data_IF_500396308944
#
_entry.id   IF_500396308944
#
_cell.length_a   1.000
_cell.length_b   1.000
_cell.length_c   1.000
_cell.angle_alpha   90.00
_cell.angle_beta   90.00
_cell.angle_gamma   90.00
#
_symmetry.space_group_name_H-M   'P 1'
#
loop_
_entity.id
_entity.type
_entity.pdbx_description
1 polymer ?
#
# COMPACT_ATOMS: atom_id res chain seq x y z
N UNK A 1 -1.93 -20.14 -12.10
CA UNK A 1 -2.72 -18.96 -11.20
C UNK A 1 -3.18 -18.94 -10.38
N UNK A 2 -3.14 -18.98 -8.81
CA UNK A 2 -4.33 -19.10 -8.15
C UNK A 2 -4.91 -17.26 -8.00
N UNK A 3 -6.29 -17.28 -8.43
CA UNK A 3 -6.90 -16.08 -8.68
C UNK A 3 -7.16 -15.89 -6.72
N UNK A 4 -6.38 -15.43 -6.72
CA UNK A 4 -7.05 -14.58 -5.02
C UNK A 4 -8.00 -13.62 -5.26
N UNK A 5 -9.31 -14.24 -4.76
CA UNK A 5 -10.55 -13.69 -4.70
C UNK A 5 -10.55 -13.73 -3.36
N UNK A 6 -9.75 -13.04 -2.55
CA UNK A 6 -9.93 -12.13 -0.81
C UNK A 6 -10.89 -10.60 -1.80
N UNK A 7 -12.33 -11.04 -1.00
CA UNK A 7 -12.90 -9.74 -1.03
C UNK A 7 -12.46 -8.72 -0.10
N UNK A 8 -10.91 -8.31 -0.18
CA UNK A 8 -10.53 -6.83 0.65
C UNK A 8 -11.52 -6.19 0.59
N UNK A 9 -12.12 -5.72 1.28
CA UNK A 9 -12.47 -4.20 1.51
C UNK A 9 -12.18 -3.09 1.71
N UNK A 10 -12.45 -1.88 0.49
CA UNK A 10 -11.42 -0.91 -0.22
C UNK A 10 -11.18 -0.35 1.36
N UNK A 11 -11.65 -0.55 2.95
CA UNK A 11 -11.62 -0.32 3.93
C UNK A 11 -10.18 -0.86 4.32
N UNK A 12 -9.85 -1.74 4.24
CA UNK A 12 -8.75 -2.54 3.89
C UNK A 12 -7.59 -1.98 3.57
N UNK A 13 -7.82 -1.83 2.43
CA UNK A 13 -6.92 -0.89 1.44
C UNK A 13 -6.30 0.31 1.77
N UNK A 14 -7.49 1.15 1.93
CA UNK A 14 -7.01 2.44 1.92
C UNK A 14 -6.67 3.07 3.63
N UNK A 15 -7.19 2.47 4.76
CA UNK A 15 -6.64 2.83 6.09
C UNK A 15 -5.27 2.25 6.31
N UNK A 16 -4.49 1.62 5.98
CA UNK A 16 -3.63 1.09 6.23
C UNK A 16 -2.01 1.73 5.40
N UNK A 17 -1.35 3.13 5.83
CA UNK A 17 -0.22 3.55 5.86
C UNK A 17 0.25 4.82 7.14
N UNK A 18 0.12 3.67 8.41
CA UNK A 18 0.88 4.66 9.25
C UNK A 18 2.38 4.70 8.91
N UNK A 19 2.76 6.15 8.46
CA UNK A 19 3.85 6.13 8.12
C UNK A 19 5.21 5.30 8.76
N UNK A 20 5.81 4.99 7.57
CA UNK A 20 7.34 3.96 8.06
C UNK A 20 8.10 4.88 8.30
N UNK A 21 8.13 5.15 9.76
CA UNK A 21 9.20 6.10 10.29
C UNK A 21 10.06 4.89 10.29
N UNK A 22 11.67 4.79 9.41
CA UNK A 22 12.57 4.06 9.52
C UNK A 22 13.42 4.35 10.50
N UNK A 23 12.70 4.69 11.93
CA UNK A 23 13.50 4.58 13.04
C UNK A 23 14.34 3.32 13.78
N UNK A 24 15.30 2.76 14.12
CA UNK A 24 15.89 1.83 14.26
C UNK A 24 15.63 0.80 15.09
N UNK A 25 15.29 -0.48 15.19
CA UNK A 25 15.11 -1.47 15.98
C UNK A 25 16.36 -1.61 16.55
N UNK A 26 16.15 -1.35 17.67
CA UNK A 26 17.00 -1.59 18.75
C UNK A 26 15.98 -3.36 19.64
N UNK A 27 16.47 -4.13 19.28
CA UNK A 27 15.98 -5.32 20.14
C UNK A 27 15.97 -5.43 21.66
N UNK A 28 15.25 -5.46 22.26
CA UNK A 28 15.25 -6.08 23.69
C UNK A 28 14.24 -6.63 24.58
N UNK A 29 14.33 -8.00 23.97
CA UNK A 29 13.10 -8.83 24.02
C UNK A 29 13.70 -10.26 25.33
N UNK A 30 13.48 -9.80 26.70
CA UNK A 30 13.66 -10.95 27.66
C UNK A 30 12.68 -11.87 27.43
N UNK A 31 13.25 -12.99 27.93
CA UNK A 31 12.78 -14.43 27.58
C UNK A 31 12.44 -14.52 28.80
N UNK A 32 10.54 -14.74 29.12
CA UNK A 32 10.27 -15.23 30.48
C UNK A 32 9.71 -16.79 29.68
N UNK A 33 9.86 -17.77 30.93
CA UNK A 33 10.10 -18.96 30.54
C UNK A 33 8.52 -19.51 31.39
N UNK A 34 7.90 -20.54 30.46
CA UNK A 34 6.73 -21.02 30.84
C UNK A 34 6.82 -22.27 31.14
N UNK A 35 6.08 -22.75 32.82
CA UNK A 35 6.38 -24.63 32.94
C UNK A 35 5.64 -24.89 32.43
N UNK A 36 6.11 -26.32 31.93
CA UNK A 36 5.40 -27.62 31.15
C UNK A 36 3.70 -28.10 32.17
N UNK A 37 2.66 -28.16 31.58
CA UNK A 37 1.46 -29.48 32.14
C UNK A 37 1.36 -30.76 31.36
N UNK A 38 1.80 -31.99 32.03
CA UNK A 38 1.39 -32.98 31.38
C UNK A 38 0.10 -33.54 32.01
N UNK A 39 -0.48 -34.12 30.61
CA UNK A 39 -1.47 -34.90 30.75
C UNK A 39 -1.99 -35.74 29.32
N UNK A 40 -1.64 -36.93 29.87
CA UNK A 40 -2.03 -37.68 28.63
C UNK A 40 -3.47 -37.66 28.44
N UNK A 41 -3.49 -37.84 26.98
CA UNK A 41 -5.28 -37.89 26.18
C UNK A 41 -4.82 -39.23 25.27
N UNK A 42 -6.23 -40.04 25.64
CA UNK A 42 -6.32 -41.26 24.67
C UNK A 42 -6.80 -41.01 22.93
N UNK A 43 -6.09 -41.91 22.10
CA UNK A 43 -6.25 -41.85 21.17
C UNK A 43 -7.96 -41.61 20.39
N UNK A 44 -7.74 -40.95 19.71
CA UNK A 44 -9.05 -40.89 18.88
C UNK A 44 -9.17 -40.90 17.41
N UNK A 45 -9.89 -41.88 16.50
CA UNK A 45 -9.67 -41.89 15.10
C UNK A 45 -9.17 -40.02 14.89
N UNK A 46 -8.25 -39.91 13.70
CA UNK A 46 -8.42 -39.07 13.11
C UNK A 46 -9.22 -38.59 12.26
N UNK A 47 -9.37 -37.81 12.48
CA UNK A 47 -10.26 -36.50 11.09
C UNK A 47 -9.49 -36.05 9.87
N UNK A 48 -9.21 -36.04 8.81
CA UNK A 48 -9.00 -35.79 7.95
C UNK A 48 -8.30 -35.00 8.00
N UNK A 49 -6.93 -34.31 8.03
CA UNK A 49 -5.83 -32.99 8.26
C UNK A 49 -6.76 -31.85 7.53
N UNK A 50 -7.41 -31.26 8.68
CA UNK A 50 -7.56 -29.87 8.51
C UNK A 50 -6.25 -29.22 8.70
N UNK A 51 -6.11 -28.79 7.04
CA UNK A 51 -5.04 -27.66 6.99
C UNK A 51 -4.82 -26.88 8.01
N UNK A 52 -3.84 -27.24 8.73
CA UNK A 52 -3.47 -25.99 9.68
C UNK A 52 -3.66 -24.70 9.42
N UNK A 53 -4.43 -23.80 10.26
CA UNK A 53 -5.04 -22.54 9.55
C UNK A 53 -3.57 -21.75 9.24
N UNK A 54 -3.90 -20.73 8.33
CA UNK A 54 -2.50 -20.42 7.60
C UNK A 54 -2.37 -18.99 8.23
N UNK A 55 -0.46 -19.38 9.00
CA UNK A 55 -0.24 -18.17 10.06
C UNK A 55 -0.21 -16.61 9.16
N UNK A 56 -0.52 -15.87 9.92
CA UNK A 56 -0.39 -14.28 9.23
C UNK A 56 0.42 -13.51 10.29
N UNK A 57 1.96 -13.21 9.68
CA UNK A 57 1.57 -12.94 8.09
C UNK A 57 2.14 -14.37 7.46
N UNK A 58 2.30 -14.68 6.21
CA UNK A 58 3.34 -15.84 5.62
C UNK A 58 4.48 -15.60 6.51
N UNK A 59 5.41 -16.86 6.33
CA UNK A 59 6.74 -17.06 6.25
C UNK A 59 7.32 -17.04 5.12
N UNK A 60 6.41 -17.08 4.38
CA UNK A 60 7.02 -17.86 2.79
C UNK A 60 7.39 -16.67 1.95
N UNK A 61 8.71 -16.40 1.73
CA UNK A 61 8.93 -14.92 0.98
C UNK A 61 8.44 -14.35 -0.53
N UNK A 62 8.21 -13.52 -0.80
CA UNK A 62 7.29 -13.31 -1.90
C UNK A 62 8.88 -13.19 -2.87
N UNK A 63 7.83 -13.89 -3.81
CA UNK A 63 8.50 -13.63 -4.93
C UNK A 63 8.47 -12.55 -5.54
N UNK A 64 9.62 -11.02 -5.97
CA UNK A 64 9.91 -10.29 -6.39
C UNK A 64 9.46 -9.98 -8.27
N UNK A 65 9.25 -11.45 -9.07
CA UNK A 65 9.04 -11.14 -10.20
C UNK A 65 7.86 -11.43 -10.66
N UNK A 66 6.77 -11.62 -9.17
CA UNK A 66 5.46 -11.39 -9.50
C UNK A 66 5.11 -10.15 -8.93
N UNK A 67 5.44 -9.33 -8.44
CA UNK A 67 5.41 -7.82 -7.79
C UNK A 67 4.90 -6.94 -9.15
N UNK A 68 4.17 -6.61 -10.01
CA UNK A 68 4.29 -5.43 -10.69
C UNK A 68 4.95 -4.39 -10.41
N UNK A 69 5.17 -3.42 -11.35
CA UNK A 69 5.56 -2.02 -11.26
C UNK A 69 5.28 -1.58 -12.45
N UNK A 70 4.68 -0.15 -12.16
CA UNK A 70 4.71 0.69 -13.96
C UNK A 70 5.12 1.77 -13.17
N UNK A 71 6.23 2.93 -13.85
CA UNK A 71 6.15 4.20 -13.91
C UNK A 71 4.85 4.75 -13.36
N UNK A 72 5.04 5.86 -12.80
CA UNK A 72 3.93 7.00 -12.50
C UNK A 72 3.04 7.55 -13.54
N UNK A 73 1.93 8.00 -14.00
CA UNK A 73 1.31 8.40 -15.28
C UNK A 73 2.05 9.93 -14.67
N UNK A 74 2.60 10.78 -15.42
CA UNK A 74 2.96 12.31 -15.54
C UNK A 74 1.71 13.75 -14.74
N UNK A 75 2.01 13.75 -13.47
CA UNK A 75 1.04 14.60 -13.00
C UNK A 75 -0.25 15.06 -13.86
N UNK A 76 -1.60 14.52 -13.86
CA UNK A 76 -2.16 15.26 -14.91
C UNK A 76 -2.98 16.51 -14.05
N UNK A 77 -2.48 17.32 -13.72
CA UNK A 77 -3.08 18.77 -12.70
C UNK A 77 -4.40 18.82 -13.35
N UNK A 78 -5.02 19.61 -12.12
CA UNK A 78 -5.86 20.26 -12.60
C UNK A 78 -7.30 19.09 -12.60
N UNK A 79 -7.58 17.85 -12.88
CA UNK A 79 -8.41 17.02 -12.95
C UNK A 79 -9.00 16.61 -12.21
N UNK A 80 -8.81 16.60 -10.68
CA UNK A 80 -9.23 16.66 -9.74
C UNK A 80 -9.28 18.18 -8.71
N UNK A 81 -10.44 18.40 -7.70
CA UNK A 81 -10.44 19.13 -7.07
C UNK A 81 -9.85 18.87 -5.34
N UNK A 82 -9.34 19.30 -4.62
CA UNK A 82 -9.16 18.87 -2.95
C UNK A 82 -10.54 18.76 -2.79
N UNK A 83 -12.11 19.07 -2.79
CA UNK A 83 -13.08 18.94 -2.46
C UNK A 83 -13.18 17.65 -2.75
N UNK A 84 -12.99 16.92 -4.06
CA UNK A 84 -13.25 15.97 -4.36
C UNK A 84 -12.60 14.57 -3.52
N UNK A 85 -11.29 14.98 -3.27
CA UNK A 85 -10.64 13.81 -2.20
C UNK A 85 -11.26 14.00 -0.75
N UNK A 86 -11.54 15.55 -0.30
CA UNK A 86 -12.72 15.05 0.80
C UNK A 86 -13.41 14.14 0.95
N UNK A 87 -14.48 14.27 -0.39
CA UNK A 87 -15.56 13.76 -0.47
C UNK A 87 -15.38 11.87 -0.76
N UNK A 88 -14.15 11.80 -1.04
CA UNK A 88 -13.77 10.57 -1.51
C UNK A 88 -13.41 9.61 -0.17
N UNK A 89 -12.93 10.67 1.21
CA UNK A 89 -12.23 10.11 2.07
C UNK A 89 -13.83 10.13 3.04
N UNK A 90 -14.91 11.00 2.55
CA UNK A 90 -16.03 10.61 3.67
C UNK A 90 -17.31 9.65 3.01
N UNK A 91 -16.91 9.29 2.06
CA UNK A 91 -17.52 7.95 1.38
C UNK A 91 -17.23 6.75 2.15
N UNK A 92 -15.61 6.49 1.92
CA UNK A 92 -15.16 5.46 2.39
C UNK A 92 -15.77 5.23 3.89
N UNK A 93 -15.39 6.19 4.64
CA UNK A 93 -16.08 6.28 6.19
C UNK A 93 -17.64 6.29 6.12
N UNK A 94 -18.03 6.71 5.67
CA UNK A 94 -19.72 6.11 5.37
C UNK A 94 -19.83 5.23 5.25
N UNK A 95 -19.41 4.25 4.09
CA UNK A 95 -19.10 3.27 3.49
C UNK A 95 -18.37 1.91 3.48
N UNK A 96 -17.95 1.78 4.69
CA UNK A 96 -16.91 0.89 5.16
C UNK A 96 -17.04 -0.29 4.12
N UNK A 97 -18.04 -0.68 4.00
CA UNK A 97 -18.13 -1.78 3.30
C UNK A 97 -18.33 -1.56 1.09
N UNK A 98 -18.24 -0.61 0.97
CA UNK A 98 -18.19 -0.38 -0.34
C UNK A 98 -17.37 -0.98 -1.28
N UNK A 99 -17.79 -1.33 -2.39
CA UNK A 99 -17.08 -2.42 -3.42
C UNK A 99 -16.18 -1.17 -3.94
N UNK A 100 -15.33 -1.85 -4.59
CA UNK A 100 -14.25 -1.45 -5.97
C UNK A 100 -15.36 -0.54 -6.73
N UNK A 101 -16.18 -1.17 -7.36
CA UNK A 101 -17.57 -0.53 -8.22
C UNK A 101 -18.28 0.65 -8.00
N UNK A 102 -18.85 0.22 -6.70
CA UNK A 102 -19.67 1.57 -6.12
C UNK A 102 -18.15 2.72 -5.76
N UNK A 103 -17.14 2.80 -5.29
CA UNK A 103 -16.06 3.56 -5.20
C UNK A 103 -16.30 4.20 -6.53
N UNK A 104 -16.07 3.59 -7.31
CA UNK A 104 -15.21 3.86 -8.92
C UNK A 104 -17.07 4.96 -9.37
N UNK A 105 -18.03 4.49 -9.28
CA UNK A 105 -18.64 4.84 -9.69
C UNK A 105 -19.03 6.35 -9.09
N UNK A 106 -19.03 6.07 -7.63
CA UNK A 106 -18.74 7.26 -6.73
C UNK A 106 -18.23 8.86 -7.40
N UNK A 107 -16.95 8.37 -7.52
CA UNK A 107 -15.61 9.38 -8.26
C UNK A 107 -16.11 9.70 -9.51
N UNK A 108 -16.76 8.65 -10.16
CA UNK A 108 -17.52 9.12 -11.67
C UNK A 108 -17.83 10.11 -11.93
N UNK A 109 -19.25 9.88 -10.40
CA UNK A 109 -20.58 10.77 -10.78
C UNK A 109 -19.83 12.19 -9.48
N UNK A 110 -18.42 11.97 -8.77
CA UNK A 110 -18.49 13.43 -8.54
C UNK A 110 -18.10 14.59 -9.71
N UNK A 111 -16.74 13.75 -10.68
CA UNK A 111 -16.45 14.43 -11.95
C UNK A 111 -15.88 13.41 -12.77
N UNK A 112 -15.92 13.74 -13.94
CA UNK A 112 -15.30 12.19 -15.12
C UNK A 112 -13.92 12.50 -15.04
N UNK A 113 -13.45 13.36 -15.22
CA UNK A 113 -11.84 13.52 -15.79
C UNK A 113 -11.28 13.47 -14.05
N UNK A 114 -11.50 13.66 -12.87
CA UNK A 114 -11.13 13.42 -12.28
C UNK A 114 -11.17 11.93 -11.61
N UNK A 115 -12.68 11.62 -11.87
CA UNK A 115 -12.27 10.12 -12.46
C UNK A 115 -11.45 9.06 -13.28
N UNK A 116 -11.09 9.51 -14.42
CA UNK A 116 -10.30 9.27 -15.48
C UNK A 116 -8.42 9.62 -14.83
N UNK A 117 -8.58 10.26 -14.32
CA UNK A 117 -7.24 10.48 -13.66
C UNK A 117 -6.96 9.80 -12.28
N UNK A 118 -7.58 9.48 -11.36
CA UNK A 118 -7.30 8.23 -10.52
C UNK A 118 -7.42 7.25 -10.85
N UNK A 119 -8.11 6.45 -12.05
CA UNK A 119 -8.09 5.61 -12.24
C UNK A 119 -8.67 5.04 -13.35
N UNK A 120 -7.42 4.44 -13.69
CA UNK A 120 -6.91 3.97 -15.82
C UNK A 120 -6.43 2.31 -15.86
N UNK A 121 -6.22 1.92 -16.79
CA UNK A 121 -6.12 0.62 -16.79
C UNK A 121 -4.88 0.26 -16.34
N UNK A 122 -4.67 -1.28 -16.01
CA UNK A 122 -3.71 -1.70 -15.14
C UNK A 122 -2.57 -1.73 -16.47
N UNK A 123 -2.70 -2.42 -18.18
CA UNK A 123 -2.33 -2.41 -19.41
C UNK A 123 -1.76 -1.17 -19.43
N UNK A 124 -2.19 0.04 -19.48
CA UNK A 124 -1.22 1.15 -19.27
C UNK A 124 0.46 1.01 -19.38
N UNK A 125 1.11 1.92 -20.30
CA UNK A 125 2.22 2.03 -20.16
C UNK A 125 3.04 2.64 -18.78
N UNK A 126 2.20 3.68 -18.03
CA UNK A 126 2.63 4.19 -16.56
C UNK A 126 1.12 4.07 -15.96
N UNK A 127 1.03 4.14 -14.84
CA UNK A 127 0.35 3.58 -13.61
C UNK A 127 -0.67 5.12 -13.43
N UNK A 128 -2.08 4.82 -12.64
CA UNK A 128 -2.42 6.03 -12.54
C UNK A 128 -2.21 5.85 -10.56
N UNK A 129 -3.18 6.90 -9.73
CA UNK A 129 -2.70 6.59 -8.48
C UNK A 129 -3.40 4.84 -8.27
N UNK A 130 -4.47 4.62 -8.88
CA UNK A 130 -5.61 3.53 -8.31
C UNK A 130 -5.41 2.41 -10.02
N UNK A 131 -4.80 1.48 -10.20
CA UNK A 131 -5.01 0.94 -11.47
C UNK A 131 -6.07 -0.08 -11.48
N UNK A 132 -6.79 0.09 -12.86
CA UNK A 132 -8.27 -1.19 -12.77
C UNK A 132 -7.88 -2.53 -13.95
N UNK A 133 -8.20 -3.58 -13.51
CA UNK A 133 -8.28 -4.45 -14.49
C UNK A 133 -9.87 -5.15 -14.51
N UNK A 134 -10.31 -5.22 -15.16
CA UNK A 134 -11.57 -6.07 -15.22
C UNK A 134 -12.67 -5.27 -14.92
N UNK A 135 -12.39 -4.45 -14.45
CA UNK A 135 -13.38 -3.18 -13.57
C UNK A 135 -13.19 -3.17 -11.79
N UNK A 136 -11.80 -4.36 -11.67
CA UNK A 136 -11.54 -4.11 -10.40
C UNK A 136 -10.11 -3.61 -10.27
N UNK A 137 -9.81 -2.86 -8.86
CA UNK A 137 -8.60 -2.51 -8.35
C UNK A 137 -7.72 -2.98 -8.41
N UNK A 138 -6.76 -3.42 -8.89
CA UNK A 138 -5.33 -4.23 -9.12
C UNK A 138 -4.42 -4.05 -7.38
N UNK A 139 -4.29 -2.84 -7.67
CA UNK A 139 -2.97 -2.57 -6.22
C UNK A 139 -3.55 -0.33 -6.14
N UNK A 140 -2.58 -0.29 -5.05
CA UNK A 140 -2.52 1.11 -4.77
C UNK A 140 -1.51 1.39 -5.05
N UNK A 141 -1.17 2.56 -6.03
CA UNK A 141 0.03 2.55 -6.40
C UNK A 141 0.84 3.72 -5.67
N UNK A 142 0.95 3.67 -4.39
CA UNK A 142 1.44 4.41 -3.61
C UNK A 142 3.17 4.68 -3.80
N UNK A 143 3.92 3.87 -4.82
CA UNK A 143 5.14 3.88 -5.04
C UNK A 143 5.53 5.07 -6.12
N UNK A 144 4.54 5.31 -7.26
CA UNK A 144 4.18 6.51 -7.95
C UNK A 144 4.24 7.71 -7.40
N UNK A 145 3.52 8.04 -6.19
CA UNK A 145 3.76 9.10 -6.09
C UNK A 145 5.26 9.56 -4.99
N UNK A 146 5.95 8.47 -4.49
CA UNK A 146 7.47 8.64 -4.25
C UNK A 146 8.29 8.81 -5.72
N UNK A 147 8.11 8.20 -6.49
CA UNK A 147 8.85 8.22 -7.90
C UNK A 147 8.48 9.63 -8.57
N UNK A 148 7.31 9.98 -8.39
CA UNK A 148 7.07 11.83 -8.58
C UNK A 148 7.63 12.51 -7.74
N UNK A 149 7.50 12.66 -6.20
CA UNK A 149 7.69 13.86 -5.37
C UNK A 149 9.05 13.92 -5.30
N UNK A 150 10.01 12.55 -5.08
CA UNK A 150 11.28 12.22 -4.70
C UNK A 150 12.26 12.74 -6.31
N UNK A 151 11.68 12.28 -7.42
CA UNK A 151 12.44 12.40 -8.71
C UNK A 151 13.37 11.00 -8.66
N UNK A 152 12.91 10.06 -8.14
CA UNK A 152 13.98 8.71 -7.76
C UNK A 152 13.14 7.38 -8.01
N UNK A 153 13.10 6.69 -9.64
CA UNK A 153 11.97 5.48 -9.91
C UNK A 153 12.37 4.68 -9.26
N UNK A 154 13.57 4.35 -8.72
CA UNK A 154 14.06 3.12 -8.16
C UNK A 154 13.27 3.34 -6.64
N UNK A 155 13.34 4.48 -6.01
CA UNK A 155 12.73 4.33 -5.28
C UNK A 155 11.22 4.04 -4.79
N UNK A 156 10.41 5.10 -6.27
CA UNK A 156 9.07 4.93 -6.35
C UNK A 156 8.78 3.10 -6.03
N UNK A 157 9.37 2.34 -6.94
CA UNK A 157 9.68 1.30 -7.48
C UNK A 157 9.76 -0.24 -5.86
N UNK A 158 10.53 0.55 -5.27
CA UNK A 158 11.11 -0.21 -3.85
C UNK A 158 9.87 -0.17 -2.96
N UNK A 159 9.28 1.08 -2.94
CA UNK A 159 8.66 1.44 -2.22
C UNK A 159 6.85 0.68 -2.51
N UNK A 160 6.63 0.41 -3.87
CA UNK A 160 5.67 -0.03 -4.37
C UNK A 160 5.36 -1.66 -4.17
N UNK A 161 7.09 -2.74 -4.35
CA UNK A 161 7.07 -3.63 -4.08
C UNK A 161 7.16 -3.79 -2.71
N UNK A 162 7.41 -2.78 -1.94
CA UNK A 162 7.20 -3.65 -0.34
C UNK A 162 5.59 -3.53 -0.20
N UNK A 163 4.75 -2.58 -0.16
CA UNK A 163 3.76 -2.38 -0.39
C UNK A 163 2.60 -3.43 -1.15
N UNK A 164 3.12 -3.95 -2.23
CA UNK A 164 2.31 -5.12 -2.78
C UNK A 164 3.03 -6.50 -2.21
N UNK A 165 4.05 -6.40 -0.99
CA UNK A 165 4.75 -7.85 -0.95
C UNK A 165 3.83 -7.81 0.48
N UNK A 166 3.63 -6.68 1.28
CA UNK A 166 2.96 -6.85 2.26
C UNK A 166 1.44 -6.86 2.44
N UNK A 167 0.96 -6.62 1.06
CA UNK A 167 -0.34 -7.12 0.90
C UNK A 167 -0.42 -8.73 0.27
N UNK A 168 0.54 -9.35 -0.19
CA UNK A 168 0.34 -10.78 -0.39
C UNK A 168 0.59 -11.48 1.39
N UNK A 169 2.09 -11.26 1.62
CA UNK A 169 2.38 -11.85 3.01
C UNK A 169 0.95 -11.69 3.82
N UNK A 170 0.18 -10.46 3.46
CA UNK A 170 -1.26 -10.42 4.93
C UNK A 170 -2.20 -10.73 4.24
N UNK A 171 -2.66 -11.32 3.03
CA UNK A 171 -3.67 -11.53 2.37
C UNK A 171 -4.63 -12.19 3.27
N UNK A 172 -4.25 -13.69 4.19
CA UNK A 172 -5.26 -14.15 5.01
C UNK A 172 -5.57 -13.49 6.31
N UNK A 173 -4.81 -12.68 6.79
CA UNK A 173 -5.52 -11.88 7.92
C UNK A 173 -6.59 -11.30 7.67
N UNK A 174 -7.39 -11.24 9.13
CA UNK A 174 -8.88 -11.24 9.09
C UNK A 174 -9.73 -9.97 9.76
N UNK A 175 -8.58 -9.31 10.62
CA UNK A 175 -8.88 -7.83 11.00
C UNK A 175 -8.16 -6.70 10.66
N UNK A 176 -8.44 -5.67 11.12
CA UNK A 176 -8.04 -4.54 10.63
C UNK A 176 -6.58 -4.66 11.76
N UNK A 177 -6.39 -5.31 13.17
CA UNK A 177 -5.42 -4.90 14.31
C UNK A 177 -4.26 -6.27 13.90
N UNK A 178 -4.99 -7.16 13.54
CA UNK A 178 -4.00 -8.30 12.60
C UNK A 178 -3.05 -7.97 11.48
N UNK A 179 -3.93 -7.06 10.80
CA UNK A 179 -3.18 -6.51 9.15
C UNK A 179 -1.92 -5.73 9.92
N UNK A 180 -2.52 -4.64 10.27
CA UNK A 180 -1.35 -3.87 10.83
C UNK A 180 0.33 -4.75 11.42
N UNK A 181 -0.51 -5.33 12.33
CA UNK A 181 0.66 -6.17 12.86
C UNK A 181 1.25 -7.08 12.23
N UNK A 182 0.61 -8.04 11.16
CA UNK A 182 1.27 -8.41 9.96
C UNK A 182 2.29 -8.16 9.00
N UNK A 183 1.61 -6.83 9.04
CA UNK A 183 2.32 -5.42 7.87
C UNK A 183 4.04 -5.45 8.48
N UNK A 184 4.34 -5.04 9.65
CA UNK A 184 5.08 -4.90 10.41
C UNK A 184 6.11 -6.09 10.76
N UNK A 185 5.43 -7.04 11.26
CA UNK A 185 6.02 -8.48 10.92
C UNK A 185 6.88 -8.65 9.68
N UNK A 186 5.82 -8.90 8.55
CA UNK A 186 6.13 -9.00 7.05
C UNK A 186 7.94 -8.47 6.69
N UNK A 187 7.77 -7.48 6.93
CA UNK A 187 9.18 -5.87 7.02
C UNK A 187 10.54 -7.21 7.66
N UNK A 188 10.23 -8.23 8.59
CA UNK A 188 11.27 -8.71 8.99
C UNK A 188 11.25 -10.00 8.70
N UNK A 189 10.03 -10.82 8.05
CA UNK A 189 10.11 -12.00 7.41
C UNK A 189 10.11 -12.19 6.16
N UNK A 190 8.82 -12.37 5.45
CA UNK A 190 8.51 -12.37 4.04
C UNK A 190 8.91 -11.58 2.88
N UNK A 191 9.03 -10.11 3.91
CA UNK A 191 9.28 -9.18 2.65
C UNK A 191 10.68 -8.51 2.91
N UNK A 192 11.50 -9.41 3.74
CA UNK A 192 12.39 -8.33 4.21
C UNK A 192 13.29 -7.92 3.23
N UNK A 193 13.82 -8.88 1.93
CA UNK A 193 14.18 -7.95 1.59
C UNK A 193 13.97 -7.12 0.39
N UNK A 194 12.74 -6.68 0.61
CA UNK A 194 11.70 -5.66 -0.16
C UNK A 194 12.03 -4.53 0.63
N UNK A 195 11.82 -4.40 2.03
CA UNK A 195 12.29 -3.48 3.03
C UNK A 195 13.76 -3.13 2.98
N UNK A 196 15.01 -3.94 2.69
CA UNK A 196 16.21 -3.66 2.79
C UNK A 196 16.27 -2.57 1.24
N UNK A 197 15.59 -3.15 0.63
CA UNK A 197 15.81 -2.30 -1.22
C UNK A 197 15.39 -0.87 -0.93
N UNK A 198 14.13 -0.60 -0.11
CA UNK A 198 13.80 0.53 0.00
C UNK A 198 14.58 1.42 1.07
N UNK A 199 15.48 1.00 1.67
CA UNK A 199 16.00 1.53 2.59
C UNK A 199 17.32 1.94 1.52
N UNK A 200 17.85 1.13 0.49
CA UNK A 200 18.60 1.54 -0.49
C UNK A 200 18.39 2.20 -1.66
N UNK A 201 17.45 2.05 -1.85
CA UNK A 201 16.74 3.02 -3.24
C UNK A 201 16.39 4.25 -3.09
N UNK A 202 16.11 4.37 -1.93
CA UNK A 202 15.64 5.99 -1.44
C UNK A 202 16.56 6.56 -0.17
N UNK A 203 17.68 6.19 -0.18
CA UNK A 203 18.85 6.79 0.46
C UNK A 203 18.89 8.37 0.05
N UNK A 204 18.63 9.65 0.99
CA UNK A 204 18.90 10.93 1.22
C UNK A 204 17.07 11.19 0.24
N UNK A 205 16.55 10.76 0.08
CA UNK A 205 14.91 10.73 0.00
C UNK A 205 14.67 11.63 1.31
N UNK A 206 13.63 12.75 1.30
CA UNK A 206 13.71 13.74 2.56
C UNK A 206 12.22 13.09 3.14
N UNK A 207 12.38 13.16 4.34
CA UNK A 207 11.01 12.99 5.27
C UNK A 207 10.02 13.51 4.48
N UNK A 208 9.71 14.62 4.04
CA UNK A 208 8.63 15.37 3.55
C UNK A 208 8.09 14.48 2.39
N UNK A 209 9.03 13.55 1.50
CA UNK A 209 7.75 12.49 0.60
C UNK A 209 7.19 11.78 1.68
N UNK A 210 7.39 11.46 2.69
CA UNK A 210 6.85 10.27 3.47
C UNK A 210 4.92 11.20 3.96
N UNK A 211 5.74 12.28 3.94
CA UNK A 211 4.25 13.48 4.44
C UNK A 211 2.64 13.47 2.78
N UNK A 212 3.99 13.71 2.09
CA UNK A 212 3.50 13.84 0.55
C UNK A 212 2.37 12.68 -0.16
N UNK A 213 3.39 11.52 0.21
CA UNK A 213 2.91 9.95 -0.08
C UNK A 213 2.21 9.12 0.66
N UNK A 214 1.83 8.78 1.77
CA UNK A 214 1.61 8.63 3.10
C UNK A 214 0.04 7.78 3.06
N UNK A 215 -0.77 8.42 1.39
CA UNK A 215 -1.87 7.54 1.65
C UNK A 215 -2.07 7.61 0.20
N UNK A 216 -3.19 6.89 -0.54
CA UNK A 216 -3.40 6.92 -1.64
C UNK A 216 -4.25 7.63 -1.85
N UNK A 217 -4.68 8.53 -1.07
CA UNK A 217 -5.57 10.23 -1.13
C UNK A 217 -4.83 11.07 -1.70
N UNK A 218 -2.90 10.57 -0.63
CA UNK A 218 -1.94 11.70 -0.83
C UNK A 218 -1.74 11.70 -2.58
N UNK A 219 -1.28 10.54 -2.87
CA UNK A 219 -1.11 9.84 -3.97
C UNK A 219 -2.14 10.44 -5.14
N UNK A 220 -3.24 10.66 -5.53
CA UNK A 220 -3.97 11.05 -5.58
C UNK A 220 -4.30 12.83 -5.67
N UNK A 221 -3.63 13.26 -4.71
CA UNK A 221 -3.38 14.83 -4.53
C UNK A 221 -2.26 15.24 -5.25
N UNK A 222 -1.33 14.54 -5.66
CA UNK A 222 0.10 14.76 -6.43
C UNK A 222 -0.12 14.43 -7.85
N UNK A 223 -0.74 13.63 -8.13
CA UNK A 223 -1.05 12.88 -9.11
C UNK A 223 -2.21 13.57 -9.95
N UNK A 224 -3.18 13.95 -9.40
CA UNK A 224 -4.48 14.58 -10.14
C UNK A 224 -4.91 15.92 -9.24
N UNK A 225 -4.51 16.47 -8.65
CA UNK A 225 -4.89 17.59 -8.14
C UNK A 225 -3.73 19.12 -8.63
N UNK A 226 -2.29 18.69 -7.77
CA UNK A 226 -1.45 19.57 -7.87
C UNK A 226 -0.74 19.86 -9.05
N UNK A 227 -0.58 20.95 -9.56
CA UNK A 227 0.49 21.46 -10.24
C UNK A 227 2.04 21.12 -9.74
N UNK A 228 2.39 19.99 -10.02
CA UNK A 228 3.82 20.26 -9.43
C UNK A 228 4.76 21.18 -10.05
N UNK A 229 4.48 22.49 -9.56
CA UNK A 229 5.15 23.32 -10.32
C UNK A 229 5.47 23.59 -8.40
N UNK A 230 6.79 23.82 -8.61
CA UNK A 230 7.68 24.10 -7.35
C UNK A 230 7.96 23.41 -6.38
N UNK A 231 8.89 21.62 -6.82
CA UNK A 231 9.85 21.75 -6.26
C UNK A 231 11.15 22.37 -6.55
N UNK A 232 11.63 23.29 -6.41
CA UNK A 232 12.51 23.91 -7.34
C UNK A 232 12.60 25.82 -7.12
N UNK A 233 11.61 26.21 -5.84
CA UNK A 233 12.19 28.13 -5.73
C UNK A 233 12.25 28.15 -4.63
N UNK A 234 13.62 27.38 -3.91
CA UNK A 234 14.13 27.76 -2.83
C UNK A 234 15.34 28.50 -2.90
N UNK A 235 15.31 29.44 -3.68
CA UNK A 235 16.57 30.28 -3.47
C UNK A 235 16.60 31.22 -4.69
N UNK A 236 15.84 32.42 -5.30
CA UNK A 236 16.43 33.55 -5.51
C UNK A 236 16.70 34.61 -4.35
N UNK A 237 17.07 34.58 -3.18
CA UNK A 237 17.66 35.92 -2.37
C UNK A 237 18.84 36.59 -2.94
N UNK A 238 18.79 37.66 -3.68
CA UNK A 238 19.26 38.73 -3.61
C UNK A 238 20.52 39.01 -4.72
N UNK A 239 20.12 39.79 -5.74
CA UNK A 239 20.75 41.24 -5.94
C UNK A 239 19.96 41.85 -6.91
N UNK A 240 19.86 43.50 -6.27
CA UNK A 240 19.43 44.78 -7.03
C UNK A 240 18.60 45.36 -6.12
#
# INVERSE_FOLDING_TARGET
MRRLAAVATLAALFFAVAGVTLAGCSDDYRTGEVPAQDAAREARPTPAEDAEPSACPSTTPVDASKLPWKAATPPQSDKCQLDHITRMKEFLAAEPNATNEEFQTFVKNLDTACHDCVFSPAEGATWPPIPVSGGKVVTLNIGACYALVSGKDDCGKAVQNTFDCEFEACAECTSTGELESCRAKSRSGACKAFAENVRLACAGVPPTVDDACGSVFDSVRVQCVSSVTDAGDAGDAGDM
#
